data_IF_811970675986
#
_entry.id   IF_811970675986
#
_cell.length_a   1.000
_cell.length_b   1.000
_cell.length_c   1.000
_cell.angle_alpha   90.00
_cell.angle_beta   90.00
_cell.angle_gamma   90.00
#
_symmetry.space_group_name_H-M   'P 1'
#
loop_
_entity.id
_entity.type
_entity.pdbx_description
1 polymer ?
#
# COMPACT_ATOMS: atom_id res chain seq x y z
N UNK A 1 85.92 -22.34 13.26
CA UNK A 1 87.58 -21.57 13.13
C UNK A 1 87.63 -20.72 11.80
N UNK A 2 87.26 -19.39 12.10
CA UNK A 2 88.17 -18.58 11.98
C UNK A 2 88.80 -18.32 10.79
N UNK A 3 88.74 -17.34 10.20
CA UNK A 3 89.55 -16.03 10.02
C UNK A 3 88.75 -14.61 9.28
N UNK A 4 88.20 -13.64 10.57
CA UNK A 4 88.18 -12.42 9.84
C UNK A 4 89.93 -11.76 10.67
N UNK A 5 89.75 -10.40 9.95
CA UNK A 5 91.21 -9.64 9.92
C UNK A 5 91.36 -9.24 8.94
N UNK A 6 91.96 -8.05 8.45
CA UNK A 6 92.28 -6.57 8.91
C UNK A 6 92.25 -5.40 8.16
N UNK A 7 91.73 -4.32 7.28
CA UNK A 7 91.63 -2.99 7.76
C UNK A 7 92.87 -2.70 8.77
N UNK A 8 93.40 -2.05 7.42
CA UNK A 8 94.43 -0.65 8.29
C UNK A 8 96.16 -0.79 7.53
N UNK A 9 95.77 0.73 6.46
CA UNK A 9 96.68 1.55 6.82
C UNK A 9 96.49 2.79 6.17
N UNK A 10 95.68 4.05 7.29
CA UNK A 10 95.40 5.18 7.20
C UNK A 10 96.13 6.16 7.66
N UNK A 11 96.73 7.43 6.98
CA UNK A 11 97.24 8.55 7.69
C UNK A 11 98.64 8.78 7.52
N UNK A 12 98.86 9.51 6.56
CA UNK A 12 100.08 10.32 6.42
C UNK A 12 99.65 11.59 5.46
N UNK A 13 98.36 12.18 5.58
CA UNK A 13 98.50 13.73 5.27
C UNK A 13 97.46 14.30 5.88
N UNK A 14 97.80 15.57 6.73
CA UNK A 14 97.29 16.65 6.87
C UNK A 14 96.05 16.36 8.05
N UNK A 15 96.71 16.29 9.24
CA UNK A 15 96.40 17.26 10.53
C UNK A 15 95.98 18.94 10.00
N UNK A 16 95.08 18.75 9.47
CA UNK A 16 94.26 20.40 9.96
C UNK A 16 93.59 20.62 11.62
N UNK A 17 94.14 20.78 12.17
CA UNK A 17 93.69 21.31 13.27
C UNK A 17 92.46 21.39 13.17
N UNK A 18 91.37 21.42 13.96
CA UNK A 18 89.88 21.70 13.37
C UNK A 18 90.08 22.95 13.91
N UNK A 19 89.99 23.95 13.01
CA UNK A 19 89.96 25.02 13.15
C UNK A 19 88.49 25.72 13.23
N UNK A 20 87.72 26.68 13.94
CA UNK A 20 86.41 27.00 14.31
C UNK A 20 86.05 27.81 13.54
N UNK A 21 85.66 27.47 12.68
CA UNK A 21 85.85 28.90 11.25
C UNK A 21 84.31 28.76 10.46
N UNK A 22 83.78 30.01 10.36
CA UNK A 22 82.73 30.15 9.70
C UNK A 22 82.62 29.62 8.26
N UNK A 23 81.43 28.51 7.61
CA UNK A 23 80.86 28.28 6.27
C UNK A 23 79.97 28.66 5.55
N UNK A 24 80.21 28.94 4.40
CA UNK A 24 78.94 29.17 3.37
C UNK A 24 78.70 28.06 2.60
N UNK A 25 77.65 27.77 3.18
CA UNK A 25 77.10 26.15 2.12
C UNK A 25 76.01 26.79 1.47
N UNK A 26 76.11 25.99 0.44
CA UNK A 26 74.92 26.03 -0.60
C UNK A 26 74.77 24.47 -0.97
N UNK A 27 73.01 24.26 -1.66
CA UNK A 27 72.45 22.76 -1.29
C UNK A 27 71.03 23.04 -2.20
N UNK A 28 70.68 22.40 -3.71
CA UNK A 28 72.37 22.32 -4.18
C UNK A 28 73.22 23.32 -5.02
N UNK A 29 74.03 22.96 -5.52
CA UNK A 29 74.69 24.47 -5.84
C UNK A 29 74.52 24.98 -7.46
N UNK A 30 73.40 23.49 -8.02
CA UNK A 30 73.29 23.77 -8.98
C UNK A 30 71.83 23.55 -9.99
N UNK A 31 70.96 24.76 -10.26
CA UNK A 31 69.98 24.71 -9.85
C UNK A 31 68.93 24.82 -12.04
N UNK A 32 68.01 23.61 -11.73
CA UNK A 32 66.88 24.04 -12.66
C UNK A 32 65.58 25.10 -12.38
N UNK A 33 65.26 26.43 -12.93
CA UNK A 33 64.94 27.32 -12.52
C UNK A 33 63.01 26.85 -12.73
N UNK A 34 62.45 26.71 -11.93
CA UNK A 34 61.08 26.35 -11.91
C UNK A 34 60.83 24.84 -11.32
N UNK A 35 62.02 24.08 -11.95
CA UNK A 35 62.13 22.30 -11.23
C UNK A 35 62.88 21.93 -9.95
N UNK A 36 63.77 22.44 -9.47
CA UNK A 36 64.67 22.31 -8.49
C UNK A 36 64.03 22.49 -7.45
N UNK A 37 63.38 21.62 -6.41
CA UNK A 37 63.05 22.02 -4.88
C UNK A 37 63.69 22.38 -3.84
N UNK A 38 63.59 22.64 -2.68
CA UNK A 38 64.30 22.54 -1.62
C UNK A 38 65.61 23.34 -1.46
N UNK A 39 65.77 24.67 -2.22
CA UNK A 39 67.43 25.17 -2.69
C UNK A 39 67.50 25.48 -1.05
N UNK A 40 68.75 25.57 -0.63
CA UNK A 40 69.21 26.51 0.89
C UNK A 40 70.64 26.80 0.34
N UNK A 41 70.64 28.18 1.46
CA UNK A 41 72.32 28.93 1.55
C UNK A 41 71.97 28.53 2.99
N UNK A 42 73.38 28.55 3.25
CA UNK A 42 73.76 28.11 5.06
C UNK A 42 74.92 29.10 5.11
N UNK A 43 74.97 29.86 6.53
CA UNK A 43 76.00 30.15 6.74
C UNK A 43 76.10 30.12 8.53
N UNK A 44 76.91 29.15 8.70
CA UNK A 44 77.42 28.65 10.38
C UNK A 44 78.28 28.25 10.81
N UNK A 45 78.65 28.57 12.05
CA UNK A 45 80.04 28.21 12.40
C UNK A 45 80.32 26.20 12.06
N UNK A 46 81.19 26.07 11.69
CA UNK A 46 81.79 24.24 12.21
C UNK A 46 83.10 24.54 12.66
N UNK A 47 83.42 23.37 13.58
CA UNK A 47 84.30 23.19 14.11
C UNK A 47 84.40 23.30 15.81
N UNK A 48 85.56 23.29 16.54
CA UNK A 48 85.44 23.49 18.11
C UNK A 48 85.24 24.80 18.35
N UNK A 49 84.71 25.26 19.17
CA UNK A 49 84.19 26.55 19.72
C UNK A 49 85.74 26.78 20.31
N UNK A 50 86.54 26.17 21.01
CA UNK A 50 87.81 25.89 21.59
C UNK A 50 88.93 26.81 20.82
N UNK A 51 88.80 26.27 19.71
CA UNK A 51 89.52 27.21 18.32
C UNK A 51 88.95 28.02 17.51
N UNK A 52 87.83 28.78 18.14
CA UNK A 52 87.49 30.31 17.28
C UNK A 52 88.39 31.44 18.15
N UNK A 53 88.50 32.11 17.40
CA UNK A 53 88.90 33.74 17.99
C UNK A 53 87.69 34.46 18.61
N UNK A 54 86.45 34.12 18.26
CA UNK A 54 85.04 34.82 18.72
C UNK A 54 84.96 34.17 19.96
N UNK A 55 84.70 35.03 20.92
CA UNK A 55 83.31 35.02 22.29
C UNK A 55 82.41 35.08 21.89
N UNK A 56 82.04 36.17 21.73
CA UNK A 56 80.81 36.58 21.01
C UNK A 56 80.82 37.06 19.39
N UNK A 57 79.34 36.75 19.25
CA UNK A 57 79.15 37.06 17.73
C UNK A 57 77.87 38.31 17.90
N UNK A 58 78.30 39.69 17.24
CA UNK A 58 77.41 40.90 17.29
C UNK A 58 75.93 40.82 15.73
N UNK A 59 76.95 40.13 14.89
CA UNK A 59 76.11 40.23 13.91
C UNK A 59 76.36 38.87 12.33
N UNK A 60 75.59 38.56 11.89
CA UNK A 60 76.30 37.29 11.08
C UNK A 60 75.27 37.90 9.95
N UNK A 61 75.65 38.13 8.39
CA UNK A 61 75.60 38.67 6.72
C UNK A 61 75.71 37.76 6.07
N UNK A 62 74.46 37.42 5.23
CA UNK A 62 74.66 36.48 3.93
C UNK A 62 74.35 37.74 2.81
N UNK A 63 76.05 38.17 1.95
CA UNK A 63 75.70 39.09 1.26
C UNK A 63 75.59 38.28 -0.32
N UNK A 64 75.03 39.23 -1.20
CA UNK A 64 75.14 38.93 -2.75
C UNK A 64 75.14 39.81 -3.63
N UNK A 65 76.79 39.27 -4.39
CA UNK A 65 77.46 40.41 -5.36
C UNK A 65 76.02 40.81 -6.80
N UNK A 66 76.62 41.94 -6.90
CA UNK A 66 75.87 43.15 -7.38
C UNK A 66 76.41 42.94 -8.80
N UNK A 67 75.71 43.63 -9.87
CA UNK A 67 75.71 43.39 -11.08
C UNK A 67 77.78 44.64 -11.57
N UNK A 68 77.75 45.32 -10.29
CA UNK A 68 78.79 45.75 -10.02
C UNK A 68 79.89 45.41 -9.72
N UNK A 69 80.11 44.30 -9.12
CA UNK A 69 80.88 43.66 -8.15
C UNK A 69 81.19 44.04 -6.89
N UNK A 70 80.12 44.92 -6.49
CA UNK A 70 79.71 44.78 -4.96
C UNK A 70 79.28 44.20 -4.13
N UNK A 71 78.70 44.24 -2.96
CA UNK A 71 78.09 42.78 -2.48
C UNK A 71 77.38 43.91 -1.41
N UNK A 72 76.05 43.42 -1.80
CA UNK A 72 74.62 43.84 -1.18
C UNK A 72 74.05 42.98 0.36
N UNK A 73 73.75 43.45 0.67
CA UNK A 73 73.21 42.44 2.49
C UNK A 73 71.83 41.90 1.74
N UNK A 74 71.77 40.36 1.96
CA UNK A 74 70.48 39.98 1.49
C UNK A 74 69.58 39.27 2.86
N UNK A 75 70.41 39.00 3.55
CA UNK A 75 70.12 39.13 4.92
C UNK A 75 71.18 39.37 6.12
N UNK A 76 70.30 39.94 7.20
CA UNK A 76 71.31 39.86 8.33
C UNK A 76 70.67 39.17 9.29
N UNK A 77 71.31 38.33 10.50
CA UNK A 77 71.00 38.42 11.75
C UNK A 77 72.03 39.02 12.70
N UNK A 78 71.36 39.38 14.16
CA UNK A 78 71.59 40.49 14.83
C UNK A 78 71.35 40.08 16.11
N UNK A 79 72.51 40.16 17.43
CA UNK A 79 72.26 39.94 18.74
C UNK A 79 71.61 41.20 19.35
N UNK A 80 70.32 40.95 19.83
CA UNK A 80 69.64 42.42 20.45
C UNK A 80 69.60 41.85 21.92
N UNK A 81 69.36 42.68 22.86
CA UNK A 81 69.16 42.84 24.67
C UNK A 81 68.28 41.35 25.02
N UNK A 82 67.07 41.31 24.55
CA UNK A 82 65.89 39.73 24.28
C UNK A 82 65.95 39.21 23.04
N UNK A 83 67.21 38.47 22.36
CA UNK A 83 66.96 37.62 21.23
C UNK A 83 67.91 38.05 20.11
N UNK A 84 67.45 37.89 19.06
CA UNK A 84 67.72 37.57 18.00
C UNK A 84 67.31 38.73 16.73
N UNK A 85 67.64 39.24 16.22
CA UNK A 85 66.50 40.54 15.21
C UNK A 85 67.04 39.62 13.89
N UNK A 86 66.19 39.68 12.78
CA UNK A 86 66.71 39.04 11.51
C UNK A 86 65.98 39.78 10.50
N UNK A 87 66.93 40.70 9.92
CA UNK A 87 66.43 41.91 8.50
C UNK A 87 66.58 40.56 7.05
N UNK A 88 65.76 41.20 6.50
CA UNK A 88 66.13 40.64 4.62
C UNK A 88 65.34 41.20 3.78
N UNK A 89 66.15 41.52 2.77
CA UNK A 89 65.87 42.06 1.39
C UNK A 89 65.18 41.15 0.57
N UNK A 90 65.17 40.14 0.81
CA UNK A 90 64.19 38.99 -0.26
C UNK A 90 63.03 39.03 -0.01
N UNK A 91 62.59 38.44 -1.43
CA UNK A 91 61.12 38.47 -1.41
C UNK A 91 60.74 37.46 0.21
N UNK A 92 58.83 37.49 0.19
CA UNK A 92 58.55 37.30 1.20
C UNK A 92 58.23 35.32 0.96
N UNK A 93 58.41 34.61 -0.27
CA UNK A 93 58.72 33.74 -0.55
C UNK A 93 60.10 32.45 0.26
N UNK A 94 60.49 33.22 0.29
CA UNK A 94 62.08 32.89 0.78
C UNK A 94 61.99 32.58 2.48
N UNK A 95 62.12 31.66 2.69
CA UNK A 95 62.30 31.32 4.68
C UNK A 95 63.68 31.54 4.82
N UNK A 96 63.58 32.88 5.92
CA UNK A 96 65.17 33.02 6.20
C UNK A 96 64.74 32.70 8.08
N UNK A 97 65.63 31.66 9.03
CA UNK A 97 65.99 31.35 9.67
C UNK A 97 67.21 31.60 10.46
N UNK A 98 68.05 31.48 11.76
CA UNK A 98 69.15 32.33 12.40
C UNK A 98 68.77 32.00 13.64
N UNK A 99 70.40 32.27 14.12
CA UNK A 99 70.91 32.25 15.38
C UNK A 99 72.08 32.83 15.99
N UNK A 100 72.06 33.27 17.03
CA UNK A 100 73.02 34.21 17.43
C UNK A 100 73.60 34.38 19.18
N UNK A 101 72.54 32.82 19.64
CA UNK A 101 72.92 32.84 20.79
C UNK A 101 74.38 32.50 21.36
N UNK A 102 75.10 31.79 21.08
CA UNK A 102 76.43 31.09 21.03
C UNK A 102 77.26 31.57 19.49
N UNK A 103 78.52 31.02 19.82
CA UNK A 103 79.07 30.86 18.79
C UNK A 103 79.25 29.38 18.07
N UNK A 104 78.89 28.49 19.09
CA UNK A 104 78.71 27.04 18.39
C UNK A 104 77.68 26.74 17.61
N UNK A 105 76.33 27.51 18.11
CA UNK A 105 75.25 27.64 17.61
C UNK A 105 74.56 28.56 16.28
N UNK A 106 75.60 29.85 16.03
CA UNK A 106 75.24 31.01 15.11
C UNK A 106 75.14 30.45 13.75
N UNK A 107 73.77 30.31 13.06
CA UNK A 107 73.93 30.36 11.93
C UNK A 107 72.48 31.20 11.36
N UNK A 108 72.69 31.61 9.70
CA UNK A 108 71.26 32.12 9.03
C UNK A 108 71.24 31.07 7.81
N UNK A 109 70.15 31.00 7.44
CA UNK A 109 69.87 29.79 6.40
C UNK A 109 68.83 30.70 5.63
N UNK A 110 68.82 30.51 4.64
CA UNK A 110 68.03 30.88 3.44
C UNK A 110 67.41 29.77 2.54
N UNK A 111 65.90 29.29 2.71
CA UNK A 111 65.39 28.33 1.59
C UNK A 111 64.28 28.75 0.91
N UNK A 112 64.15 28.46 -0.10
CA UNK A 112 63.28 28.53 -1.19
C UNK A 112 62.69 27.18 -1.51
N UNK A 113 61.26 26.95 -1.57
CA UNK A 113 60.57 25.73 -1.89
C UNK A 113 60.63 25.14 -3.27
N UNK A 114 60.81 26.07 -4.19
CA UNK A 114 60.93 26.39 -5.80
C UNK A 114 62.37 27.31 -6.10
N UNK A 115 63.66 26.85 -6.73
CA UNK A 115 64.25 27.38 -7.34
C UNK A 115 63.73 28.48 -8.46
N UNK A 116 64.01 29.84 -7.96
CA UNK A 116 63.40 31.28 -8.54
C UNK A 116 64.53 31.84 -9.55
N UNK A 117 64.42 32.75 -9.84
CA UNK A 117 65.33 33.29 -10.78
C UNK A 117 66.43 34.36 -9.99
N UNK A 118 65.96 34.37 -8.89
CA UNK A 118 66.34 35.82 -7.49
C UNK A 118 67.67 34.35 -6.93
N UNK A 119 67.38 33.23 -6.78
CA UNK A 119 68.17 32.17 -5.89
C UNK A 119 70.17 32.08 -6.84
N UNK A 120 69.90 32.59 -7.93
CA UNK A 120 71.25 32.27 -8.44
C UNK A 120 72.03 33.55 -8.75
N UNK A 121 73.28 33.70 -7.85
CA UNK A 121 73.96 34.64 -8.39
C UNK A 121 75.54 34.15 -6.85
N UNK A 122 76.54 35.44 -6.85
CA UNK A 122 77.72 35.22 -6.28
C UNK A 122 77.23 35.32 -4.79
N UNK A 123 77.64 34.55 -3.72
CA UNK A 123 76.76 34.39 -2.15
C UNK A 123 78.52 34.60 -1.51
N UNK A 124 78.80 35.13 -0.26
CA UNK A 124 79.53 35.16 0.86
C UNK A 124 78.61 35.44 1.99
N UNK A 125 79.25 34.97 3.21
CA UNK A 125 78.81 35.42 4.48
C UNK A 125 79.88 36.21 5.33
N UNK A 126 79.41 37.50 5.65
CA UNK A 126 80.60 38.32 6.85
C UNK A 126 80.45 38.53 8.14
N UNK A 127 81.10 38.19 9.20
CA UNK A 127 81.14 37.88 10.67
C UNK A 127 81.67 38.99 11.22
N UNK A 128 80.74 39.51 12.37
CA UNK A 128 81.22 40.30 13.08
C UNK A 128 81.04 40.05 14.25
N UNK A 129 82.43 39.95 15.65
CA UNK A 129 81.73 39.36 16.53
C UNK A 129 83.26 40.34 17.63
N UNK A 130 83.24 39.45 18.84
CA UNK A 130 84.27 40.13 19.48
C UNK A 130 85.08 39.00 19.87
N UNK A 131 86.54 39.24 20.42
CA UNK A 131 87.19 38.47 21.26
C UNK A 131 86.97 38.77 22.54
N UNK A 132 87.22 37.62 23.51
CA UNK A 132 87.27 38.09 25.01
C UNK A 132 87.79 39.15 25.91
N UNK A 133 88.94 39.85 24.92
CA UNK A 133 89.39 41.13 25.55
C UNK A 133 88.58 42.13 24.78
N UNK A 134 87.13 42.10 24.53
CA UNK A 134 86.32 43.40 23.71
C UNK A 134 87.14 43.51 22.09
N UNK A 135 88.43 43.12 21.56
CA UNK A 135 88.73 43.74 20.04
C UNK A 135 87.82 43.19 19.23
N UNK A 136 87.46 43.65 18.50
CA UNK A 136 86.71 44.00 16.92
C UNK A 136 87.03 42.66 15.90
N UNK A 137 86.33 41.74 15.98
CA UNK A 137 86.82 40.83 14.74
C UNK A 137 85.96 40.75 13.82
N UNK A 138 85.91 40.74 12.33
CA UNK A 138 85.74 40.93 10.62
C UNK A 138 86.28 40.03 9.82
N UNK A 139 85.63 39.25 9.83
CA UNK A 139 85.93 37.88 8.99
C UNK A 139 84.79 37.32 7.84
N UNK A 140 85.20 37.19 6.66
CA UNK A 140 84.70 37.41 5.27
C UNK A 140 84.66 35.55 4.77
N UNK A 141 83.53 34.73 4.90
CA UNK A 141 83.55 33.50 4.15
C UNK A 141 84.40 33.79 2.68
N UNK A 142 84.84 32.37 2.01
CA UNK A 142 85.14 32.16 0.61
C UNK A 142 83.75 32.18 0.23
N UNK A 143 83.69 32.89 -1.07
CA UNK A 143 82.56 32.96 -2.16
C UNK A 143 81.94 31.57 -2.09
N UNK A 144 80.62 31.62 -2.80
CA UNK A 144 79.70 30.56 -3.66
C UNK A 144 79.22 30.68 -4.47
N UNK A 145 79.21 30.07 -5.69
CA UNK A 145 78.26 30.34 -6.62
C UNK A 145 77.38 29.66 -7.06
N UNK A 146 75.88 29.50 -7.03
CA UNK A 146 74.91 29.66 -7.34
C UNK A 146 74.92 29.30 -9.03
N UNK A 147 74.60 28.54 -9.60
CA UNK A 147 74.53 28.54 -11.28
C UNK A 147 73.05 27.72 -11.60
N UNK A 148 72.58 28.29 -12.77
CA UNK A 148 71.41 27.48 -13.40
C UNK A 148 72.25 26.51 -14.67
N UNK A 149 71.16 25.37 -14.09
CA UNK A 149 71.56 24.46 -15.45
C UNK A 149 70.97 24.51 -16.59
N UNK A 150 71.84 24.70 -17.84
CA UNK A 150 71.03 24.73 -19.19
C UNK A 150 71.09 23.18 -19.55
N UNK A 151 69.80 22.83 -19.02
CA UNK A 151 69.49 21.14 -19.99
C UNK A 151 70.25 21.19 -21.31
N UNK A 152 70.40 19.71 -21.90
CA UNK A 152 70.31 19.60 -23.26
C UNK A 152 69.23 19.02 -23.89
N UNK A 153 68.70 19.59 -25.11
CA UNK A 153 67.23 19.50 -25.84
C UNK A 153 66.84 18.16 -25.63
N UNK A 154 67.91 17.24 -25.52
CA UNK A 154 67.39 15.97 -25.56
C UNK A 154 67.07 15.25 -24.31
N UNK A 155 67.71 15.92 -22.81
CA UNK A 155 66.84 15.85 -21.31
C UNK A 155 65.48 16.57 -21.27
N UNK A 156 65.64 17.30 -22.13
CA UNK A 156 63.78 18.22 -21.73
C UNK A 156 62.55 17.22 -22.51
N UNK A 157 63.21 16.34 -23.61
CA UNK A 157 62.47 15.69 -24.55
C UNK A 157 62.03 14.31 -23.72
N UNK A 158 62.70 13.35 -22.76
CA UNK A 158 62.59 12.57 -22.36
C UNK A 158 61.93 12.81 -20.82
N UNK A 159 62.20 14.16 -20.45
CA UNK A 159 60.92 14.57 -19.09
C UNK A 159 59.50 14.75 -20.06
N UNK A 160 59.62 15.46 -21.00
CA UNK A 160 58.32 15.49 -21.83
C UNK A 160 57.51 14.31 -21.68
N UNK A 161 58.25 13.13 -22.35
CA UNK A 161 58.14 12.13 -22.69
C UNK A 161 57.62 11.05 -21.11
N UNK A 162 58.22 11.42 -20.49
CA UNK A 162 57.69 10.76 -18.87
C UNK A 162 56.21 11.23 -18.53
N UNK A 163 56.61 12.82 -18.47
CA UNK A 163 55.37 13.20 -18.05
C UNK A 163 54.10 13.04 -18.61
N UNK A 164 54.10 12.92 -19.60
CA UNK A 164 53.06 12.76 -21.04
C UNK A 164 52.36 10.98 -20.57
N UNK A 165 53.72 10.26 -20.64
CA UNK A 165 53.09 8.65 -19.59
C UNK A 165 52.46 9.14 -18.48
N UNK A 166 52.93 9.53 -17.88
CA UNK A 166 51.80 9.57 -16.03
C UNK A 166 50.66 10.36 -16.70
N UNK A 167 50.72 11.30 -17.25
CA UNK A 167 49.40 12.21 -17.42
C UNK A 167 48.19 10.85 -18.56
N UNK A 168 49.00 10.50 -19.34
CA UNK A 168 48.08 9.12 -19.78
C UNK A 168 47.60 8.05 -18.70
N UNK A 169 48.57 7.96 -18.00
CA UNK A 169 47.85 6.79 -16.99
C UNK A 169 47.06 7.23 -15.91
N UNK A 170 47.27 8.29 -15.67
CA UNK A 170 46.22 8.78 -14.50
C UNK A 170 44.83 9.49 -15.72
N UNK A 171 44.88 10.00 -16.48
CA UNK A 171 43.41 9.55 -17.79
C UNK A 171 42.93 8.27 -17.58
N UNK A 172 43.54 7.18 -17.96
CA UNK A 172 42.85 5.97 -18.16
C UNK A 172 42.48 5.08 -17.01
N UNK A 173 43.26 5.30 -15.82
CA UNK A 173 42.91 5.17 -14.47
C UNK A 173 41.83 5.46 -13.83
N UNK A 174 41.34 7.01 -14.08
CA UNK A 174 40.05 7.85 -14.07
C UNK A 174 39.14 7.52 -15.07
N UNK A 175 39.13 7.04 -16.28
CA UNK A 175 38.25 6.27 -17.02
C UNK A 175 37.85 5.20 -16.77
N UNK A 176 38.58 4.26 -16.41
CA UNK A 176 38.04 2.90 -16.27
C UNK A 176 37.57 3.33 -14.58
N UNK A 177 37.74 3.85 -13.54
CA UNK A 177 36.87 4.14 -12.21
C UNK A 177 35.74 4.60 -12.43
N UNK A 178 35.44 5.53 -13.60
CA UNK A 178 34.11 6.08 -14.07
C UNK A 178 32.90 4.92 -14.62
N UNK A 179 33.71 4.61 -15.62
CA UNK A 179 32.90 3.56 -16.21
C UNK A 179 32.41 2.15 -15.45
N UNK A 180 33.73 1.81 -14.82
CA UNK A 180 33.25 1.13 -13.07
C UNK A 180 31.88 1.52 -12.54
N UNK A 181 31.53 3.04 -12.58
CA UNK A 181 30.94 3.87 -11.40
C UNK A 181 29.45 3.73 -11.75
N UNK A 182 29.54 3.57 -13.80
CA UNK A 182 28.46 3.85 -14.51
C UNK A 182 27.93 1.96 -14.41
N UNK A 183 28.28 1.53 -14.79
CA UNK A 183 28.55 0.19 -14.40
C UNK A 183 27.70 -0.45 -13.33
N UNK A 184 27.74 0.17 -12.07
CA UNK A 184 27.50 0.18 -10.66
C UNK A 184 25.93 0.46 -10.69
N UNK A 185 25.96 1.81 -11.48
CA UNK A 185 24.39 2.54 -10.67
C UNK A 185 23.92 1.90 -12.10
N UNK A 186 23.90 1.63 -13.57
CA UNK A 186 23.18 0.84 -13.87
C UNK A 186 22.77 -0.92 -13.74
N UNK A 187 23.28 -1.12 -12.81
CA UNK A 187 23.30 -2.43 -12.70
C UNK A 187 22.23 -2.14 -10.90
N UNK A 188 22.16 -1.17 -10.26
CA UNK A 188 21.26 -0.85 -9.34
C UNK A 188 19.76 -0.42 -9.47
N UNK A 189 20.20 0.79 -10.97
CA UNK A 189 18.93 1.20 -11.82
C UNK A 189 18.36 -0.26 -12.25
N UNK A 190 18.72 -1.56 -12.95
CA UNK A 190 18.01 -2.48 -13.43
C UNK A 190 17.57 -3.50 -12.62
N UNK A 191 18.23 -3.14 -10.97
CA UNK A 191 17.52 -4.26 -9.89
C UNK A 191 16.32 -3.63 -9.21
N UNK A 192 16.35 -2.07 -9.49
CA UNK A 192 15.12 -1.14 -8.48
C UNK A 192 13.85 -1.37 -9.79
N UNK A 193 14.27 -1.44 -11.19
CA UNK A 193 13.43 -1.30 -11.74
C UNK A 193 12.22 -3.23 -11.57
N UNK A 194 13.61 -4.43 -11.78
CA UNK A 194 12.73 -5.74 -11.54
C UNK A 194 11.94 -5.41 -9.99
N UNK A 195 12.24 -5.05 -9.03
CA UNK A 195 11.58 -4.85 -8.00
C UNK A 195 10.59 -4.10 -7.91
N UNK A 196 10.09 -2.82 -8.72
CA UNK A 196 8.94 -1.77 -9.11
C UNK A 196 8.34 -2.76 -9.76
N UNK A 197 8.53 -4.01 -10.93
CA UNK A 197 7.97 -4.47 -11.74
C UNK A 197 7.11 -6.26 -11.13
N UNK A 198 8.08 -6.16 -10.03
CA UNK A 198 7.04 -7.17 -8.81
C UNK A 198 6.53 -6.81 -7.60
N UNK A 199 6.28 -5.15 -7.11
CA UNK A 199 5.75 -4.69 -6.49
C UNK A 199 3.98 -4.51 -7.00
N UNK A 200 4.26 -4.18 -8.30
CA UNK A 200 3.04 -4.27 -9.01
C UNK A 200 2.14 -5.43 -9.55
N UNK A 201 2.85 -6.03 -9.38
CA UNK A 201 2.30 -7.83 -10.17
C UNK A 201 1.55 -8.18 -8.70
N UNK A 202 2.62 -7.91 -7.74
CA UNK A 202 1.47 -8.31 -6.59
C UNK A 202 0.60 -7.23 -5.94
N UNK A 203 0.25 -6.34 -6.15
CA UNK A 203 -0.51 -5.27 -5.90
C UNK A 203 -1.73 -5.53 -6.44
N UNK A 204 -1.92 -5.70 -8.09
CA UNK A 204 -2.66 -6.32 -8.78
C UNK A 204 -3.61 -7.92 -8.84
N UNK A 205 -2.38 -8.74 -8.24
CA UNK A 205 -3.21 -10.12 -7.75
C UNK A 205 -3.64 -10.13 -6.47
N UNK A 206 -3.54 -9.25 -5.26
CA UNK A 206 -4.03 -8.81 -4.52
C UNK A 206 -5.31 -7.83 -4.37
N UNK A 207 -5.79 -7.02 -5.09
CA UNK A 207 -6.84 -6.21 -5.65
C UNK A 207 -7.65 -7.03 -6.25
N UNK A 208 -7.13 -7.84 -7.34
CA UNK A 208 -7.98 -8.88 -8.27
C UNK A 208 -8.73 -10.52 -7.20
N UNK A 209 -7.98 -10.66 -6.43
CA UNK A 209 -8.46 -11.42 -5.80
C UNK A 209 -9.79 -11.39 -4.65
N UNK A 210 -8.92 -10.24 -3.92
CA UNK A 210 -10.08 -9.43 -3.20
C UNK A 210 -11.40 -9.31 -3.81
N UNK A 211 -11.32 -9.02 -5.23
CA UNK A 211 -12.37 -8.38 -6.06
C UNK A 211 -12.73 -10.16 -6.24
N UNK A 212 -12.66 -11.04 -6.67
CA UNK A 212 -13.27 -11.91 -7.00
C UNK A 212 -13.54 -12.64 -5.16
N UNK A 213 -13.15 -12.26 -4.69
CA UNK A 213 -14.39 -13.13 -3.41
C UNK A 213 -15.45 -12.47 -3.10
N UNK A 214 -15.19 -10.96 -3.14
CA UNK A 214 -16.44 -10.14 -3.36
C UNK A 214 -17.58 -10.58 -4.25
N UNK A 215 -17.19 -10.64 -5.44
CA UNK A 215 -18.16 -11.27 -6.75
C UNK A 215 -18.73 -12.75 -6.68
N UNK A 216 -18.02 -13.57 -5.88
CA UNK A 216 -18.15 -14.50 -5.34
C UNK A 216 -19.40 -14.64 -4.30
N UNK A 217 -18.91 -13.63 -3.06
CA UNK A 217 -19.81 -13.69 -2.38
C UNK A 217 -20.96 -13.50 -2.75
N UNK A 218 -21.31 -12.14 -3.49
CA UNK A 218 -22.68 -11.57 -3.77
C UNK A 218 -23.22 -12.42 -4.49
N UNK A 219 -22.49 -13.07 -5.93
CA UNK A 219 -23.55 -13.90 -6.66
C UNK A 219 -23.81 -15.02 -5.64
N UNK A 220 -23.34 -15.60 -4.61
CA UNK A 220 -23.90 -16.82 -3.68
C UNK A 220 -25.19 -15.92 -3.17
N UNK A 221 -24.84 -14.66 -2.60
CA UNK A 221 -26.19 -14.18 -2.07
C UNK A 221 -27.38 -13.84 -3.28
N UNK A 222 -27.12 -13.08 -4.49
CA UNK A 222 -28.23 -13.21 -5.25
C UNK A 222 -28.55 -14.93 -5.70
N UNK A 223 -28.11 -15.80 -5.63
CA UNK A 223 -28.34 -17.08 -5.47
C UNK A 223 -29.83 -17.43 -4.43
N UNK A 224 -29.16 -17.26 -3.33
CA UNK A 224 -29.87 -17.65 -1.90
C UNK A 224 -31.09 -16.74 -2.41
N UNK A 225 -30.98 -15.29 -2.56
CA UNK A 225 -32.33 -14.67 -2.98
C UNK A 225 -32.92 -15.12 -3.78
N UNK A 226 -32.46 -15.47 -4.96
CA UNK A 226 -33.57 -16.45 -6.02
C UNK A 226 -34.67 -17.49 -5.01
N UNK A 227 -33.61 -18.02 -4.41
CA UNK A 227 -34.32 -19.78 -3.59
C UNK A 227 -35.35 -19.23 -2.76
N UNK A 228 -35.35 -18.05 -2.38
CA UNK A 228 -36.29 -17.53 -1.49
C UNK A 228 -37.33 -17.27 -1.79
N UNK A 229 -37.57 -17.22 -3.34
CA UNK A 229 -38.78 -16.70 -3.85
C UNK A 229 -38.95 -15.28 -3.99
N UNK A 230 -38.06 -14.69 -3.17
CA UNK A 230 -38.53 -12.91 -3.08
C UNK A 230 -38.81 -12.10 -4.54
N UNK A 231 -38.36 -12.80 -5.31
CA UNK A 231 -38.48 -12.02 -6.82
C UNK A 231 -39.24 -12.79 -7.49
N UNK A 232 -40.18 -13.92 -7.12
CA UNK A 232 -41.05 -14.53 -7.50
C UNK A 232 -42.68 -14.17 -7.92
N UNK A 233 -42.84 -13.27 -9.01
CA UNK A 233 -44.65 -13.02 -9.06
C UNK A 233 -45.23 -13.90 -8.78
N UNK A 234 -46.85 -13.79 -8.47
CA UNK A 234 -47.86 -14.45 -8.00
C UNK A 234 -48.25 -15.25 -9.52
N UNK A 235 -48.68 -16.35 -9.81
CA UNK A 235 -48.82 -17.08 -10.58
C UNK A 235 -50.01 -15.70 -11.37
N UNK A 236 -50.31 -16.11 -12.78
CA UNK A 236 -51.16 -15.62 -13.87
C UNK A 236 -52.39 -16.03 -13.73
N UNK A 237 -53.45 -15.21 -14.03
CA UNK A 237 -54.82 -14.96 -14.18
C UNK A 237 -55.45 -14.73 -13.34
N UNK A 238 -56.79 -14.86 -13.00
CA UNK A 238 -58.18 -14.19 -12.35
C UNK A 238 -58.34 -15.55 -11.21
N UNK A 239 -57.91 -15.09 -10.20
CA UNK A 239 -57.77 -16.33 -8.55
C UNK A 239 -58.38 -15.29 -7.43
N UNK A 240 -58.86 -15.83 -6.51
CA UNK A 240 -58.58 -15.03 -4.97
C UNK A 240 -58.37 -16.30 -4.17
N UNK A 241 -57.59 -15.76 -2.95
CA UNK A 241 -57.24 -16.90 -1.83
C UNK A 241 -57.87 -16.41 -0.89
N UNK A 242 -58.02 -17.62 0.52
CA UNK A 242 -58.38 -17.45 1.76
C UNK A 242 -57.26 -16.22 2.06
N UNK A 243 -58.04 -15.33 2.90
CA UNK A 243 -56.96 -14.42 3.69
C UNK A 243 -56.85 -14.89 5.16
N UNK A 244 -55.29 -15.00 5.21
CA UNK A 244 -54.46 -14.89 7.17
C UNK A 244 -54.52 -14.04 7.27
N UNK A 245 -54.66 -14.63 8.55
CA UNK A 245 -54.56 -13.14 9.64
C UNK A 245 -53.47 -11.99 9.52
N UNK A 246 -52.68 -12.49 9.12
CA UNK A 246 -51.33 -11.56 8.33
C UNK A 246 -51.78 -10.75 7.32
N UNK A 247 -53.24 -10.69 6.85
CA UNK A 247 -53.60 -9.79 5.41
C UNK A 247 -52.92 -10.72 4.23
N UNK A 248 -53.62 -10.19 3.18
CA UNK A 248 -53.10 -10.94 2.06
C UNK A 248 -51.67 -11.21 1.30
N UNK A 249 -51.40 -12.20 0.85
CA UNK A 249 -49.97 -12.21 0.36
C UNK A 249 -49.66 -11.20 -0.64
N UNK A 250 -47.97 -10.81 -0.41
CA UNK A 250 -47.25 -9.33 -0.66
C UNK A 250 -46.49 -9.63 -1.77
N UNK A 251 -46.51 -9.14 -2.85
CA UNK A 251 -45.21 -9.17 -3.74
C UNK A 251 -45.26 -7.92 -4.64
N UNK A 252 -43.72 -7.93 -5.50
CA UNK A 252 -44.14 -6.91 -6.46
C UNK A 252 -45.11 -7.46 -7.96
N UNK A 253 -46.06 -6.60 -7.98
CA UNK A 253 -46.66 -6.73 -9.47
C UNK A 253 -48.49 -7.40 -8.89
N UNK A 254 -48.76 -8.32 -7.84
CA UNK A 254 -50.20 -8.60 -7.35
C UNK A 254 -50.64 -7.43 -6.58
N UNK A 255 -51.66 -6.75 -7.20
CA UNK A 255 -52.58 -5.88 -6.61
C UNK A 255 -54.07 -6.64 -5.85
N UNK A 256 -53.90 -7.02 -5.09
CA UNK A 256 -55.25 -8.27 -3.90
C UNK A 256 -55.86 -6.64 -3.52
N UNK A 257 -57.64 -7.29 -4.25
CA UNK A 257 -58.60 -6.46 -3.35
C UNK A 257 -59.05 -7.44 -2.75
N UNK A 258 -59.54 -7.11 -1.00
CA UNK A 258 -60.40 -7.25 -0.29
C UNK A 258 -61.74 -7.54 -0.08
N UNK A 259 -62.15 -9.04 0.64
CA UNK A 259 -63.83 -8.92 0.75
C UNK A 259 -63.99 -9.68 1.51
N UNK A 260 -65.53 -9.96 1.69
CA UNK A 260 -65.90 -11.44 3.14
C UNK A 260 -66.99 -11.71 2.40
N UNK A 261 -67.34 -12.72 2.64
CA UNK A 261 -68.71 -13.31 2.99
C UNK A 261 -68.95 -13.46 4.26
N UNK A 262 -69.56 -13.28 5.17
CA UNK A 262 -70.92 -13.29 5.93
C UNK A 262 -71.62 -14.47 6.09
N UNK A 263 -71.81 -15.67 6.22
CA UNK A 263 -72.93 -16.99 6.32
C UNK A 263 -73.19 -16.68 7.74
N UNK A 264 -74.85 -17.03 7.54
CA UNK A 264 -75.88 -16.66 9.03
C UNK A 264 -75.73 -18.78 8.72
N UNK A 265 -75.20 -19.04 9.38
CA UNK A 265 -74.91 -20.41 9.64
C UNK A 265 -76.54 -21.04 10.68
N UNK A 266 -76.90 -22.19 10.67
CA UNK A 266 -77.86 -22.87 11.47
C UNK A 266 -77.41 -22.41 12.91
N UNK A 267 -78.36 -21.94 13.27
CA UNK A 267 -79.28 -21.11 14.69
C UNK A 267 -80.09 -21.65 15.25
N UNK A 268 -80.96 -22.36 14.93
CA UNK A 268 -82.19 -22.57 15.41
C UNK A 268 -81.89 -23.94 16.19
N UNK A 269 -81.15 -24.75 15.93
CA UNK A 269 -81.68 -26.23 16.65
C UNK A 269 -80.20 -26.39 17.09
N UNK A 270 -79.57 -26.12 16.67
CA UNK A 270 -77.71 -26.86 17.22
C UNK A 270 -77.03 -25.55 16.41
N UNK A 271 -75.79 -25.36 16.88
CA UNK A 271 -74.50 -25.01 16.10
C UNK A 271 -73.65 -25.89 16.38
N UNK A 272 -72.83 -26.44 14.82
CA UNK A 272 -71.26 -27.15 14.20
C UNK A 272 -70.20 -26.50 13.79
N UNK A 273 -71.04 -24.84 14.03
CA UNK A 273 -69.76 -24.11 13.28
C UNK A 273 -68.09 -24.55 13.98
N UNK A 274 -67.32 -25.13 13.13
CA UNK A 274 -65.95 -25.12 13.38
C UNK A 274 -64.86 -24.78 12.94
N UNK A 275 -63.65 -24.70 13.65
CA UNK A 275 -62.50 -24.21 12.18
C UNK A 275 -61.23 -24.51 13.22
N UNK A 276 -60.58 -25.46 12.70
CA UNK A 276 -59.52 -26.25 13.37
C UNK A 276 -58.46 -25.34 14.08
N UNK A 277 -58.13 -25.26 15.37
CA UNK A 277 -57.05 -24.66 15.89
C UNK A 277 -56.05 -25.67 16.14
N UNK A 278 -54.64 -25.09 15.77
CA UNK A 278 -54.64 -23.46 15.70
C UNK A 278 -55.35 -23.28 14.21
N UNK A 279 -56.26 -21.87 14.13
CA UNK A 279 -55.63 -21.45 12.93
C UNK A 279 -55.47 -19.82 12.84
N UNK A 280 -55.11 -19.50 11.52
CA UNK A 280 -54.40 -18.20 10.82
C UNK A 280 -55.26 -17.71 9.74
N UNK A 281 -56.96 -17.80 9.37
CA UNK A 281 -57.93 -17.18 9.29
C UNK A 281 -57.80 -15.72 9.64
N UNK A 282 -58.31 -14.93 8.74
CA UNK A 282 -58.36 -13.60 8.90
C UNK A 282 -59.52 -13.76 10.41
N UNK A 283 -59.66 -12.61 10.98
CA UNK A 283 -60.90 -12.72 12.13
C UNK A 283 -61.37 -11.29 11.54
N UNK A 284 -62.69 -11.49 12.07
CA UNK A 284 -63.47 -12.60 12.67
C UNK A 284 -63.89 -13.80 12.03
N UNK A 285 -63.95 -15.00 12.00
CA UNK A 285 -63.57 -15.88 11.21
C UNK A 285 -64.97 -16.95 12.15
N UNK A 286 -65.62 -16.37 13.16
CA UNK A 286 -66.93 -17.12 13.87
C UNK A 286 -67.35 -15.81 14.57
N UNK A 287 -68.53 -15.68 15.08
CA UNK A 287 -69.24 -14.69 15.48
C UNK A 287 -70.33 -15.00 15.88
N UNK A 288 -71.05 -15.00 17.31
CA UNK A 288 -72.76 -15.15 17.45
C UNK A 288 -72.77 -13.94 18.08
N UNK A 289 -73.82 -13.34 17.11
CA UNK A 289 -74.91 -12.25 17.67
C UNK A 289 -76.82 -12.44 17.69
N UNK A 290 -77.10 -12.04 18.56
CA UNK A 290 -78.69 -12.27 18.63
C UNK A 290 -79.02 -13.70 18.68
N UNK A 291 -78.05 -14.57 19.31
CA UNK A 291 -78.27 -15.88 18.92
C UNK A 291 -78.22 -16.54 17.46
N UNK A 292 -77.78 -15.55 16.95
CA UNK A 292 -77.64 -16.38 15.16
C UNK A 292 -76.52 -16.53 15.06
N UNK A 293 -75.99 -17.66 14.73
CA UNK A 293 -74.16 -18.00 14.59
C UNK A 293 -74.22 -17.73 12.91
N UNK A 294 -72.55 -16.87 12.60
CA UNK A 294 -71.85 -16.79 11.89
C UNK A 294 -70.34 -17.23 11.52
N UNK A 295 -70.24 -17.66 10.37
CA UNK A 295 -69.00 -18.03 9.62
C UNK A 295 -68.57 -16.86 8.74
N UNK A 296 -67.59 -16.36 8.68
CA UNK A 296 -67.01 -16.15 7.59
C UNK A 296 -65.74 -15.94 6.71
N UNK A 297 -65.70 -16.37 5.51
CA UNK A 297 -64.80 -16.32 4.65
C UNK A 297 -64.31 -14.68 4.11
N UNK A 298 -62.97 -14.67 4.12
CA UNK A 298 -62.12 -13.38 3.90
C UNK A 298 -61.19 -13.82 2.74
N UNK A 299 -61.74 -13.22 1.72
CA UNK A 299 -60.94 -13.03 0.17
C UNK A 299 -60.06 -12.42 -0.07
N UNK A 300 -59.08 -12.62 -0.62
CA UNK A 300 -57.92 -12.03 -1.05
C UNK A 300 -58.05 -12.34 -2.66
N UNK A 301 -58.67 -11.00 -3.45
CA UNK A 301 -58.64 -11.49 -4.85
C UNK A 301 -57.92 -10.54 -5.98
N UNK A 302 -57.20 -11.64 -6.59
CA UNK A 302 -56.58 -11.23 -8.01
C UNK A 302 -57.10 -10.76 -9.00
N UNK A 303 -56.82 -9.78 -9.62
CA UNK A 303 -57.95 -9.54 -10.70
C UNK A 303 -57.34 -9.40 -12.24
N UNK A 304 -56.31 -10.48 -12.49
CA UNK A 304 -55.43 -11.07 -13.16
C UNK A 304 -54.16 -10.06 -13.89
N UNK A 305 -54.03 -9.39 -13.19
CA UNK A 305 -52.88 -8.32 -13.69
C UNK A 305 -51.42 -9.25 -13.33
N UNK A 306 -51.20 -9.99 -12.36
CA UNK A 306 -50.19 -10.72 -12.06
C UNK A 306 -49.57 -11.42 -13.77
N UNK A 307 -48.42 -10.72 -13.46
CA UNK A 307 -47.20 -11.23 -15.19
C UNK A 307 -46.62 -12.45 -14.37
N UNK A 308 -47.05 -13.06 -13.41
CA UNK A 308 -45.82 -14.35 -13.10
C UNK A 308 -46.64 -15.21 -14.06
N UNK A 309 -45.65 -16.57 -13.54
CA UNK A 309 -45.74 -18.02 -14.11
C UNK A 309 -47.08 -18.71 -14.15
N UNK A 310 -47.48 -19.32 -15.15
CA UNK A 310 -48.54 -20.22 -14.86
C UNK A 310 -48.44 -20.89 -13.51
N UNK A 311 -49.46 -21.68 -13.08
CA UNK A 311 -50.05 -22.18 -11.77
C UNK A 311 -49.07 -23.29 -11.97
N UNK A 312 -48.23 -23.96 -10.89
CA UNK A 312 -47.22 -25.22 -11.04
C UNK A 312 -48.09 -26.11 -10.83
N UNK A 313 -47.57 -27.08 -11.57
CA UNK A 313 -48.78 -28.52 -11.28
C UNK A 313 -48.48 -29.25 -10.27
N UNK A 314 -49.51 -29.67 -9.58
CA UNK A 314 -49.24 -30.15 -8.23
C UNK A 314 -50.46 -30.48 -7.94
N UNK A 315 -51.60 -30.87 -6.73
CA UNK A 315 -52.31 -31.08 -6.24
C UNK A 315 -53.11 -30.38 -4.96
N UNK A 316 -53.98 -29.12 -5.59
CA UNK A 316 -54.64 -28.18 -4.76
C UNK A 316 -55.73 -27.29 -5.11
N UNK A 317 -56.86 -27.00 -4.53
CA UNK A 317 -57.29 -25.97 -5.27
C UNK A 317 -56.85 -24.52 -4.69
N UNK A 318 -57.77 -22.99 -5.27
CA UNK A 318 -57.98 -22.04 -5.63
C UNK A 318 -59.24 -21.50 -5.56
N UNK A 319 -59.71 -20.42 -4.93
CA UNK A 319 -60.93 -20.22 -5.59
C UNK A 319 -60.41 -19.88 -7.33
N UNK A 320 -62.07 -19.49 -7.70
CA UNK A 320 -62.43 -18.86 -9.43
C UNK A 320 -62.50 -17.19 -8.92
N UNK A 321 -61.84 -16.84 -9.82
CA UNK A 321 -62.32 -15.25 -9.79
C UNK A 321 -63.17 -14.60 -10.97
N UNK A 322 -62.86 -15.66 -11.80
CA UNK A 322 -63.65 -14.84 -13.39
C UNK A 322 -64.20 -15.91 -14.18
N UNK A 323 -64.90 -15.70 -15.02
CA UNK A 323 -65.42 -16.58 -15.98
C UNK A 323 -65.17 -17.40 -16.28
N UNK A 324 -63.95 -18.38 -16.09
CA UNK A 324 -62.94 -19.40 -16.02
C UNK A 324 -61.43 -19.93 -15.02
N UNK A 325 -60.59 -20.63 -14.95
CA UNK A 325 -60.02 -20.98 -14.27
C UNK A 325 -58.80 -20.15 -15.08
N UNK A 326 -57.41 -19.77 -13.97
CA UNK A 326 -56.35 -19.76 -14.91
C UNK A 326 -55.89 -21.02 -15.58
N UNK A 327 -54.68 -21.15 -16.34
CA UNK A 327 -54.47 -21.77 -17.28
C UNK A 327 -53.94 -23.09 -16.35
N UNK A 328 -54.47 -24.50 -17.31
CA UNK A 328 -53.60 -25.66 -16.21
C UNK A 328 -54.86 -26.04 -15.34
N UNK A 329 -56.06 -25.43 -14.35
CA UNK A 329 -56.99 -25.73 -13.64
C UNK A 329 -58.31 -26.23 -14.22
N UNK A 330 -58.77 -26.94 -13.40
CA UNK A 330 -60.26 -27.31 -13.79
C UNK A 330 -61.13 -26.49 -12.76
N UNK A 331 -62.37 -26.13 -13.33
CA UNK A 331 -63.23 -25.58 -12.75
C UNK A 331 -64.39 -26.66 -12.09
N UNK A 332 -64.50 -26.21 -10.59
CA UNK A 332 -65.93 -27.21 -10.51
C UNK A 332 -66.56 -25.80 -8.79
N UNK A 333 -67.67 -26.15 -8.52
CA UNK A 333 -68.25 -25.75 -7.32
C UNK A 333 -68.93 -26.49 -5.97
N UNK A 334 -68.54 -25.37 -5.20
CA UNK A 334 -69.80 -26.35 -4.08
C UNK A 334 -70.38 -25.69 -3.43
N UNK A 335 -72.02 -25.91 -3.35
CA UNK A 335 -73.20 -25.32 -2.83
C UNK A 335 -73.82 -25.62 -2.07
N UNK A 336 -74.36 -24.86 -1.09
CA UNK A 336 -74.93 -25.06 0.44
C UNK A 336 -76.05 -24.17 0.47
N UNK A 337 -77.14 -24.57 1.29
CA UNK A 337 -77.82 -23.82 1.75
C UNK A 337 -77.27 -23.20 3.23
N UNK A 338 -77.56 -21.64 3.36
CA UNK A 338 -77.29 -20.93 4.72
C UNK A 338 -78.87 -20.97 5.45
N UNK A 339 -78.73 -20.73 6.42
CA UNK A 339 -80.06 -20.58 7.47
C UNK A 339 -80.94 -19.46 6.64
N UNK A 340 -82.15 -20.97 6.65
CA UNK A 340 -83.68 -20.16 5.74
C UNK A 340 -83.81 -18.88 6.67
N UNK A 341 -84.18 -19.30 7.95
CA UNK A 341 -84.71 -18.34 9.05
C UNK A 341 -84.26 -17.14 8.71
N UNK A 342 -85.21 -16.00 8.82
CA UNK A 342 -84.80 -14.61 9.01
C UNK A 342 -83.16 -14.19 8.35
N UNK A 343 -82.66 -15.02 7.31
CA UNK A 343 -81.37 -14.96 6.78
C UNK A 343 -80.90 -13.64 6.82
N UNK A 344 -79.51 -13.32 7.37
CA UNK A 344 -78.96 -12.02 7.66
C UNK A 344 -77.11 -12.27 6.82
N UNK A 345 -77.37 -13.10 5.91
CA UNK A 345 -76.01 -13.55 5.37
C UNK A 345 -75.89 -12.44 4.75
N UNK A 346 -74.49 -12.19 4.39
CA UNK A 346 -74.39 -10.33 3.98
C UNK A 346 -72.77 -11.07 3.09
N UNK A 347 -72.63 -9.85 2.11
CA UNK A 347 -70.71 -9.97 1.36
C UNK A 347 -70.70 -8.78 1.13
N UNK A 348 -69.60 -8.33 1.14
CA UNK A 348 -68.90 -7.03 1.20
C UNK A 348 -67.66 -7.28 0.28
N UNK A 349 -67.04 -5.98 -0.52
CA UNK A 349 -65.38 -5.85 -0.74
C UNK A 349 -65.76 -6.57 -1.98
N UNK A 350 -64.48 -7.35 -2.49
CA UNK A 350 -64.19 -7.87 -4.05
C UNK A 350 -64.31 -9.67 -3.28
N UNK A 351 -65.59 -10.13 -4.04
CA UNK A 351 -65.48 -11.90 -3.98
C UNK A 351 -64.70 -12.55 -4.76
N UNK A 352 -64.56 -13.91 -4.79
CA UNK A 352 -64.38 -15.07 -5.67
C UNK A 352 -65.64 -15.36 -6.46
N UNK A 353 -65.76 -15.84 -7.84
CA UNK A 353 -66.75 -16.07 -8.56
C UNK A 353 -67.52 -16.79 -7.38
N UNK A 354 -69.01 -16.16 -7.42
CA UNK A 354 -69.87 -17.25 -6.78
C UNK A 354 -71.58 -16.52 -7.16
N UNK A 355 -72.17 -17.63 -6.42
CA UNK A 355 -73.37 -17.20 -5.94
C UNK A 355 -73.86 -17.07 -4.75
N UNK A 356 -74.12 -15.61 -3.95
CA UNK A 356 -74.29 -15.32 -2.99
C UNK A 356 -75.46 -14.90 -2.17
N UNK A 357 -76.59 -15.44 -2.33
CA UNK A 357 -77.89 -15.35 -2.06
C UNK A 357 -78.33 -15.20 -0.32
N UNK A 358 -79.30 -14.29 0.42
CA UNK A 358 -79.58 -14.62 1.09
C UNK A 358 -79.35 -16.05 2.61
N UNK A 359 -80.05 -17.24 1.40
CA UNK A 359 -80.45 -18.68 2.08
C UNK A 359 -79.48 -19.47 1.26
N UNK A 360 -78.90 -19.02 0.30
CA UNK A 360 -77.76 -20.03 -0.36
C UNK A 360 -76.34 -19.36 -0.58
N UNK A 361 -75.32 -20.07 -0.44
CA UNK A 361 -73.85 -20.06 -0.81
C UNK A 361 -73.57 -20.98 -1.84
N UNK A 362 -73.14 -20.57 -3.21
CA UNK A 362 -72.54 -21.31 -4.09
C UNK A 362 -71.30 -20.99 -4.23
N UNK A 363 -69.74 -21.37 -4.25
CA UNK A 363 -68.19 -20.56 -4.77
C UNK A 363 -67.55 -21.82 -5.25
N UNK A 364 -67.20 -21.01 -6.35
CA UNK A 364 -66.48 -21.43 -7.57
C UNK A 364 -64.83 -21.98 -7.24
N UNK A 365 -64.16 -23.16 -7.75
CA UNK A 365 -63.05 -23.64 -7.48
C UNK A 365 -62.46 -23.66 -8.42
N UNK A 366 -61.32 -23.22 -8.37
CA UNK A 366 -60.17 -23.87 -9.72
C UNK A 366 -59.26 -25.10 -8.92
N UNK A 367 -59.31 -26.07 -9.46
CA UNK A 367 -58.49 -27.37 -9.06
C UNK A 367 -57.50 -28.03 -10.03
N UNK A 368 -56.35 -28.84 -9.76
CA UNK A 368 -55.73 -29.04 -10.64
C UNK A 368 -55.01 -30.40 -9.44
N UNK A 369 -54.74 -31.96 -10.54
CA UNK A 369 -54.01 -32.93 -9.58
C UNK A 369 -52.76 -33.80 -10.25
N UNK A 370 -52.78 -32.94 -11.71
CA UNK A 370 -51.91 -33.05 -12.10
C UNK A 370 -50.20 -33.45 -12.37
N UNK A 371 -50.21 -33.09 -10.78
CA UNK A 371 -49.21 -33.36 -9.69
C UNK A 371 -48.76 -33.84 -8.44
N UNK A 372 -47.84 -34.80 -8.08
CA UNK A 372 -48.31 -35.26 -6.70
C UNK A 372 -47.90 -33.69 -5.77
N UNK A 373 -48.71 -34.08 -4.42
CA UNK A 373 -48.34 -32.82 -3.47
C UNK A 373 -47.06 -33.16 -3.21
N UNK A 374 -46.42 -34.10 -2.64
CA UNK A 374 -44.86 -34.40 -2.12
C UNK A 374 -44.05 -33.93 -2.58
N UNK A 375 -44.49 -32.93 -4.17
CA UNK A 375 -43.40 -32.70 -5.27
C UNK A 375 -43.56 -31.00 -4.50
N UNK A 376 -42.65 -30.42 -3.94
CA UNK A 376 -43.20 -28.63 -3.75
C UNK A 376 -43.16 -27.90 -5.25
N UNK A 377 -43.77 -27.06 -5.08
CA UNK A 377 -43.90 -26.04 -5.78
C UNK A 377 -43.53 -24.64 -5.38
N UNK A 378 -43.35 -24.06 -6.12
CA UNK A 378 -42.69 -22.96 -5.86
C UNK A 378 -44.00 -21.37 -6.23
N UNK A 379 -44.11 -21.00 -4.90
CA UNK A 379 -44.98 -20.01 -5.06
C UNK A 379 -44.34 -18.32 -4.21
N UNK A 380 -44.79 -17.54 -4.06
CA UNK A 380 -44.15 -16.34 -3.14
C UNK A 380 -44.48 -16.51 -2.01
N UNK A 381 -43.11 -16.57 -1.03
CA UNK A 381 -42.94 -17.17 -0.06
C UNK A 381 -42.89 -15.63 1.26
N UNK A 382 -42.80 -14.60 0.67
CA UNK A 382 -42.86 -13.03 1.78
C UNK A 382 -44.12 -13.59 2.75
N UNK A 383 -45.10 -13.40 2.54
CA UNK A 383 -45.96 -13.91 3.37
C UNK A 383 -47.19 -15.00 3.36
N UNK A 384 -47.66 -15.14 4.37
CA UNK A 384 -48.30 -16.43 4.98
C UNK A 384 -49.81 -16.59 3.53
N UNK A 385 -49.84 -17.59 3.81
CA UNK A 385 -51.13 -17.73 2.91
C UNK A 385 -52.10 -19.14 2.73
N UNK A 386 -53.04 -19.55 1.74
CA UNK A 386 -53.93 -20.58 2.14
C UNK A 386 -54.03 -21.46 0.50
N UNK A 387 -53.98 -22.49 0.62
CA UNK A 387 -54.78 -23.13 -0.80
C UNK A 387 -55.47 -24.09 -0.10
N UNK A 388 -56.60 -24.75 -0.59
CA UNK A 388 -57.55 -25.82 -0.73
C UNK A 388 -57.00 -26.90 -0.92
N UNK A 389 -57.23 -28.21 0.31
CA UNK A 389 -56.39 -29.56 -0.02
C UNK A 389 -57.39 -30.14 -1.15
N UNK A 390 -56.18 -30.90 -1.53
CA UNK A 390 -57.32 -31.34 -3.02
C UNK A 390 -56.66 -32.67 -3.23
N UNK A 391 -57.44 -33.88 -3.13
CA UNK A 391 -56.60 -35.45 -3.77
C UNK A 391 -55.97 -35.69 -2.43
N UNK A 392 -56.59 -35.45 -0.94
CA UNK A 392 -55.84 -36.12 0.43
C UNK A 392 -54.79 -35.38 1.26
N UNK A 393 -53.91 -34.90 0.44
CA UNK A 393 -52.63 -34.08 1.52
C UNK A 393 -52.79 -33.06 0.98
N UNK A 394 -51.83 -32.35 1.53
CA UNK A 394 -51.28 -30.80 1.37
C UNK A 394 -50.08 -30.60 0.37
N UNK A 395 -50.40 -29.65 -0.84
CA UNK A 395 -49.56 -29.44 -1.71
C UNK A 395 -47.97 -29.12 -0.64
N UNK A 396 -46.86 -30.12 -0.89
CA UNK A 396 -45.82 -29.04 -0.36
C UNK A 396 -45.03 -27.52 -1.53
N UNK A 397 -45.24 -26.69 -0.45
CA UNK A 397 -44.52 -25.14 -1.43
C UNK A 397 -42.90 -25.07 -0.57
N UNK A 398 -42.30 -25.13 -1.95
CA UNK A 398 -40.44 -24.69 -1.63
C UNK A 398 -40.59 -23.65 -1.24
N UNK A 399 -39.81 -24.08 0.22
CA UNK A 399 -39.53 -22.65 1.40
C UNK A 399 -40.61 -21.95 2.36
N UNK A 400 -41.51 -23.03 2.35
CA UNK A 400 -42.91 -22.67 3.14
C UNK A 400 -42.77 -23.92 3.65
N UNK A 401 -43.16 -23.86 5.73
CA UNK A 401 -43.85 -24.90 6.30
C UNK A 401 -45.48 -24.85 6.38
N UNK A 402 -45.94 -26.58 6.00
CA UNK A 402 -47.44 -26.37 5.46
C UNK A 402 -48.29 -27.22 6.88
N UNK A 403 -48.91 -26.77 7.35
CA UNK A 403 -50.25 -26.91 8.47
C UNK A 403 -51.55 -27.47 7.67
N UNK A 404 -51.97 -28.34 7.72
CA UNK A 404 -53.63 -28.54 7.39
C UNK A 404 -54.35 -28.56 8.54
N UNK A 405 -55.66 -28.10 8.20
CA UNK A 405 -56.86 -27.08 8.80
C UNK A 405 -57.95 -27.38 8.63
N UNK A 406 -59.16 -27.23 8.64
CA UNK A 406 -60.45 -26.92 8.18
C UNK A 406 -61.19 -25.78 9.00
N UNK A 407 -62.49 -25.76 7.84
CA UNK A 407 -63.69 -24.96 8.27
C UNK A 407 -65.12 -26.06 8.20
N UNK A 408 -65.48 -25.51 9.31
CA UNK A 408 -66.99 -26.50 8.97
C UNK A 408 -68.07 -25.66 9.05
N UNK A 409 -69.23 -25.10 8.41
CA UNK A 409 -70.38 -24.56 8.07
C UNK A 409 -71.41 -25.67 8.96
N UNK A 410 -71.81 -24.60 9.62
CA UNK A 410 -73.54 -25.92 10.34
C UNK A 410 -74.67 -25.56 9.16
N UNK A 411 -74.23 -26.48 8.24
CA UNK A 411 -75.74 -25.56 6.76
C UNK A 411 -77.01 -25.99 7.42
N UNK A 412 -77.89 -25.41 6.50
CA UNK A 412 -78.91 -25.84 7.36
C UNK A 412 -79.75 -27.02 6.70
N UNK A 413 -80.79 -27.13 7.72
CA UNK A 413 -81.29 -28.92 7.55
C UNK A 413 -81.99 -29.43 6.61
N UNK A 414 -82.25 -28.29 5.15
CA UNK A 414 -83.00 -28.41 4.34
C UNK A 414 -81.93 -28.92 3.31
N UNK A 415 -81.11 -30.32 3.27
CA UNK A 415 -80.26 -31.18 2.17
C UNK A 415 -80.41 -30.76 0.80
N UNK A 416 -79.98 -30.09 0.70
CA UNK A 416 -79.64 -29.06 -0.82
C UNK A 416 -77.96 -28.89 -0.91
N UNK A 417 -77.09 -29.59 -0.06
CA UNK A 417 -75.14 -28.96 0.00
C UNK A 417 -75.06 -30.35 -1.14
N UNK A 418 -74.48 -29.98 -2.30
CA UNK A 418 -74.00 -30.35 -3.07
C UNK A 418 -72.36 -29.95 -3.77
N UNK A 419 -71.83 -31.10 -4.26
CA UNK A 419 -70.44 -31.12 -5.40
C UNK A 419 -71.17 -31.09 -6.89
N UNK A 420 -71.18 -29.90 -7.42
CA UNK A 420 -70.98 -29.85 -9.33
C UNK A 420 -70.50 -31.09 -9.71
N UNK A 421 -69.10 -31.53 -9.58
CA UNK A 421 -68.02 -32.52 -10.51
C UNK A 421 -66.81 -32.24 -9.68
N UNK A 422 -66.24 -33.58 -10.05
CA UNK A 422 -64.55 -33.87 -8.56
C UNK A 422 -63.91 -32.13 -8.68
N UNK A 423 -64.08 -31.13 -9.11
CA UNK A 423 -62.83 -30.27 -8.83
C UNK A 423 -63.44 -29.37 -7.87
N UNK A 424 -63.23 -29.63 -6.31
CA UNK A 424 -63.60 -29.22 -5.34
C UNK A 424 -62.70 -29.28 -4.47
N UNK A 425 -62.26 -28.78 -3.54
CA UNK A 425 -61.54 -29.19 -2.36
C UNK A 425 -62.14 -30.22 -1.52
N UNK A 426 -60.83 -30.68 -0.70
CA UNK A 426 -61.40 -31.85 -0.09
C UNK A 426 -62.04 -31.39 1.30
N UNK A 427 -63.28 -32.31 1.62
CA UNK A 427 -64.45 -31.68 2.37
C UNK A 427 -65.35 -33.08 2.54
N UNK A 428 -66.53 -32.46 3.19
CA UNK A 428 -67.95 -33.19 2.93
C UNK A 428 -69.10 -31.86 2.60
N UNK A 429 -69.93 -32.71 2.44
CA UNK A 429 -71.12 -31.96 2.43
C UNK A 429 -71.93 -32.35 3.33
N UNK A 430 -73.43 -31.70 4.12
CA UNK A 430 -74.32 -31.42 4.48
C UNK A 430 -73.54 -31.33 5.96
N UNK A 431 -73.48 -30.03 6.69
CA UNK A 431 -72.68 -29.18 7.34
C UNK A 431 -71.07 -29.35 6.66
N UNK A 432 -70.93 -28.64 5.44
CA UNK A 432 -69.92 -28.16 4.44
C UNK A 432 -68.54 -27.91 5.41
N UNK A 433 -67.85 -29.32 5.17
CA UNK A 433 -66.74 -28.85 5.59
C UNK A 433 -65.72 -29.24 4.63
N UNK A 434 -64.87 -28.12 4.51
CA UNK A 434 -63.86 -27.41 3.87
C UNK A 434 -62.12 -27.56 4.36
N UNK A 435 -61.18 -28.62 3.87
CA UNK A 435 -59.85 -28.52 4.13
C UNK A 435 -59.23 -27.80 3.53
N UNK A 436 -57.74 -27.58 4.26
CA UNK A 436 -57.55 -25.85 4.23
C UNK A 436 -55.94 -26.46 4.34
N UNK A 437 -54.93 -25.41 3.76
CA UNK A 437 -53.69 -26.32 3.54
C UNK A 437 -53.13 -24.31 4.00
N UNK A 438 -52.39 -24.07 5.34
CA UNK A 438 -51.75 -23.22 5.27
C UNK A 438 -50.28 -23.13 5.38
N UNK A 439 -49.67 -22.25 4.83
CA UNK A 439 -47.90 -22.11 4.21
C UNK A 439 -47.72 -21.01 4.60
N UNK A 440 -46.77 -21.04 6.12
CA UNK A 440 -46.08 -20.11 6.19
C UNK A 440 -44.32 -19.98 6.34
N UNK A 441 -43.81 -18.92 6.45
CA UNK A 441 -42.13 -19.12 5.81
C UNK A 441 -40.94 -19.95 7.20
#
# INVERSE_FOLDING_TARGET
MFRVCHSLLVALCLLKHARGDFVLSINPSQVLIGITENVTIQCEFKGSVSASEYDTIDRLRILKETATHDYQIVTEVRKVDHGVDISSSLSSSVKVHGNISNVASTFITLSWSLATSDVLGTYRCDIFGYKANFDVLFEKTPVKVLQEIKPSVQETINLWKKQRGDIQQKISARRDYCDSLVAAVHADINATVADIEQLERNQSNVFKDALLQKVTMLSQKVARLKDTGVFQYWPEGSYALLTPNSGCPENVGALWATGYRKLHTESTDRNFDSISTPSYLQSPSMETVDRNNFMYQHFCVSSGRSRGPAWPRGSYCINQAANGCPSGLSSGYISWQDEVTNSTSSSAGALPRGDYRANSTRIYYCCRADGPASHPIYLPTFKPFYLYRYNGTCQEVCGMKTSSGNMVFDTDNSHGDSYENPFHPDGTIDNVRIELCYYSP
#
